data_IF_103079798135
#
_entry.id   IF_103079798135
#
_cell.length_a   1.000
_cell.length_b   1.000
_cell.length_c   1.000
_cell.angle_alpha   90.00
_cell.angle_beta   90.00
_cell.angle_gamma   90.00
#
_symmetry.space_group_name_H-M   'P 1'
#
loop_
_entity.id
_entity.type
_entity.pdbx_description
1 polymer ?
#
# COMPACT_ATOMS: atom_id res chain seq x y z
N UNK A 1 7.78 -11.68 5.11
CA UNK A 1 6.50 -11.83 5.33
C UNK A 1 6.07 -12.52 4.13
N UNK A 2 5.18 -13.88 4.30
CA UNK A 2 4.21 -14.77 3.34
C UNK A 2 3.77 -13.91 3.01
N UNK A 3 3.69 -14.02 1.81
CA UNK A 3 2.61 -13.49 0.57
C UNK A 3 1.38 -14.05 1.07
N UNK A 4 0.37 -13.24 1.70
CA UNK A 4 -1.22 -13.97 1.67
C UNK A 4 -1.44 -14.71 0.24
N UNK A 5 -1.76 -15.77 0.20
CA UNK A 5 -2.43 -16.77 -0.83
C UNK A 5 -3.28 -15.54 -1.14
N UNK A 6 -4.03 -15.35 -2.88
CA UNK A 6 -5.09 -14.81 -3.84
C UNK A 6 -6.49 -15.06 -3.09
N UNK A 7 -6.63 -16.17 -2.62
CA UNK A 7 -7.93 -17.43 -1.87
C UNK A 7 -8.21 -16.24 -0.80
N UNK A 8 -6.97 -15.90 0.26
CA UNK A 8 -6.87 -15.48 1.39
C UNK A 8 -6.95 -13.74 1.54
N UNK A 9 -6.38 -13.34 0.29
CA UNK A 9 -6.77 -11.80 0.14
C UNK A 9 -8.41 -11.64 0.12
N UNK A 10 -9.12 -12.46 -1.18
CA UNK A 10 -10.23 -11.72 -1.31
C UNK A 10 -11.14 -12.39 -0.44
N UNK A 11 -11.20 -13.45 0.53
CA UNK A 11 -11.98 -13.97 1.57
C UNK A 11 -11.56 -12.61 2.86
N UNK A 12 -10.34 -12.14 2.86
CA UNK A 12 -10.43 -10.79 4.00
C UNK A 12 -11.49 -9.96 3.14
N UNK A 13 -11.06 -9.28 2.13
CA UNK A 13 -11.42 -8.12 1.57
C UNK A 13 -13.38 -8.51 1.61
N UNK A 14 -13.91 -9.57 1.39
CA UNK A 14 -15.42 -9.94 1.07
C UNK A 14 -15.51 -9.84 2.87
N UNK A 15 -15.19 -10.38 3.84
CA UNK A 15 -15.55 -10.13 4.98
C UNK A 15 -15.27 -8.43 5.95
N UNK A 16 -14.38 -7.84 5.40
CA UNK A 16 -14.32 -6.53 5.06
C UNK A 16 -15.44 -6.12 5.35
N UNK A 17 -15.73 -5.93 3.49
CA UNK A 17 -17.08 -5.48 3.30
C UNK A 17 -17.93 -5.86 3.96
N UNK A 18 -18.51 -7.10 4.44
CA UNK A 18 -19.51 -7.71 5.46
C UNK A 18 -19.81 -6.83 6.88
N UNK A 19 -18.38 -6.36 7.65
CA UNK A 19 -18.24 -5.98 8.68
C UNK A 19 -18.25 -4.61 8.59
N UNK A 20 -18.14 -4.00 7.72
CA UNK A 20 -17.70 -2.30 7.22
C UNK A 20 -18.54 -1.86 6.47
N UNK A 21 -19.15 -2.15 5.03
CA UNK A 21 -19.42 -2.08 4.04
C UNK A 21 -18.55 -1.60 2.95
N UNK A 22 -19.44 -1.47 1.92
CA UNK A 22 -18.51 -0.68 0.78
C UNK A 22 -17.73 0.49 0.69
N UNK A 23 -18.68 1.33 1.74
CA UNK A 23 -18.31 2.94 1.45
C UNK A 23 -16.79 2.85 2.01
N UNK A 24 -17.06 2.15 3.66
CA UNK A 24 -15.66 2.14 4.45
C UNK A 24 -14.48 1.76 3.69
N UNK A 25 -14.94 0.14 3.22
CA UNK A 25 -13.99 -0.19 1.90
C UNK A 25 -13.01 0.47 1.30
N UNK A 26 -14.14 1.43 0.39
CA UNK A 26 -13.37 2.47 -0.66
C UNK A 26 -13.09 3.73 0.12
N UNK A 27 -12.93 4.21 0.99
CA UNK A 27 -12.62 4.79 1.96
C UNK A 27 -11.08 4.61 2.34
N UNK A 28 -11.16 3.20 3.07
CA UNK A 28 -9.93 2.17 3.31
C UNK A 28 -9.19 2.50 2.01
N UNK A 29 -9.52 1.90 1.07
CA UNK A 29 -8.30 1.86 -0.17
C UNK A 29 -7.54 3.00 -0.14
N UNK A 30 -8.63 4.18 -0.70
CA UNK A 30 -8.04 5.48 -0.98
C UNK A 30 -7.50 5.98 0.33
N UNK A 31 -7.71 6.20 1.08
CA UNK A 31 -6.80 6.75 2.74
C UNK A 31 -5.56 6.13 2.53
N UNK A 32 -5.33 4.74 1.77
CA UNK A 32 -4.10 3.88 1.88
C UNK A 32 -3.37 4.21 0.48
N UNK A 33 -4.16 4.71 -0.48
CA UNK A 33 -3.53 5.13 -1.30
C UNK A 33 -3.06 6.68 -1.32
N UNK A 34 -3.39 7.24 -0.38
CA UNK A 34 -3.20 8.99 -0.29
C UNK A 34 -1.66 8.81 0.92
N UNK A 35 -1.43 7.55 0.96
CA UNK A 35 -0.28 7.45 2.45
C UNK A 35 -0.99 8.01 4.12
N UNK A 36 -2.29 8.47 4.33
CA UNK A 36 -2.90 8.46 5.24
C UNK A 36 -2.32 8.04 6.51
N UNK A 37 -2.36 8.93 7.36
CA UNK A 37 -1.70 8.34 8.53
C UNK A 37 -2.09 6.78 9.53
N UNK A 38 -1.42 5.79 9.64
CA UNK A 38 -2.08 4.32 9.71
C UNK A 38 -2.93 4.74 11.41
N UNK A 39 -2.56 5.55 12.16
CA UNK A 39 -2.66 6.12 13.31
C UNK A 39 -4.25 6.52 13.30
N UNK A 40 -4.46 7.25 12.32
CA UNK A 40 -5.79 8.49 12.12
C UNK A 40 -6.61 7.08 11.59
N UNK A 41 -6.54 6.56 10.99
CA UNK A 41 -7.34 5.32 10.75
C UNK A 41 -7.65 4.00 11.17
N UNK A 42 -6.54 4.15 12.59
CA UNK A 42 -6.90 3.29 13.71
C UNK A 42 -8.31 3.97 14.73
N UNK A 43 -8.23 5.27 14.66
CA UNK A 43 -9.31 5.89 15.12
C UNK A 43 -10.40 5.94 14.63
N UNK A 44 -10.57 6.30 13.23
CA UNK A 44 -11.46 6.24 12.67
C UNK A 44 -12.45 4.88 12.44
N UNK A 45 -11.79 3.43 12.50
CA UNK A 45 -12.41 2.88 12.10
C UNK A 45 -12.71 1.96 13.06
N UNK A 46 -12.21 2.35 14.80
CA UNK A 46 -12.00 1.89 15.60
C UNK A 46 -11.25 0.39 15.94
N UNK A 47 -10.28 0.71 15.76
CA UNK A 47 -9.25 -1.00 15.29
C UNK A 47 -7.82 -0.46 15.82
N UNK A 48 -7.09 -1.39 16.18
CA UNK A 48 -5.61 -1.17 16.30
C UNK A 48 -5.12 -0.34 15.04
N UNK A 49 -3.63 0.02 15.44
CA UNK A 49 -2.68 0.54 14.20
C UNK A 49 -2.37 -0.64 13.60
N UNK A 50 -1.99 -1.85 14.15
CA UNK A 50 -1.92 -3.30 13.52
C UNK A 50 -2.58 -4.12 12.82
N UNK A 51 -4.02 -3.30 13.04
CA UNK A 51 -5.21 -4.18 12.14
C UNK A 51 -4.78 -3.37 10.56
N UNK A 52 -4.95 -1.93 10.97
CA UNK A 52 -4.79 -1.17 9.78
C UNK A 52 -3.18 -1.92 8.68
N UNK A 53 -2.57 -1.73 9.41
CA UNK A 53 -1.15 -2.43 8.68
C UNK A 53 -1.32 -3.75 8.17
N UNK A 54 -2.55 -4.32 8.80
CA UNK A 54 -2.79 -6.20 7.79
C UNK A 54 -3.22 -5.83 7.03
N UNK A 55 -3.80 -5.13 6.96
CA UNK A 55 -5.28 -4.50 6.22
C UNK A 55 -4.04 -4.21 4.60
N UNK A 56 -3.50 -3.09 4.65
CA UNK A 56 -2.77 -2.35 3.89
C UNK A 56 -1.78 -3.33 3.14
N UNK A 57 -0.97 -4.91 3.99
CA UNK A 57 -0.12 -5.81 3.67
C UNK A 57 -1.02 -6.46 2.41
N UNK A 58 -2.79 -6.91 3.10
CA UNK A 58 -3.25 -8.05 2.36
C UNK A 58 -3.72 -7.67 1.08
N UNK A 59 -4.59 -5.78 1.08
CA UNK A 59 -5.06 -5.37 -0.24
C UNK A 59 -4.34 -4.54 -1.13
N UNK A 60 -3.05 -4.16 -0.65
CA UNK A 60 -2.25 -4.19 -1.84
C UNK A 60 -0.37 -4.17 -1.46
N UNK A 61 0.67 -4.22 -2.22
CA UNK A 61 1.35 -3.78 -1.93
C UNK A 61 2.30 -2.52 -2.65
N UNK A 62 3.22 -1.83 -1.31
CA UNK A 62 4.38 -1.09 -1.99
C UNK A 62 5.33 -1.14 -2.67
N UNK A 63 5.29 -0.66 -3.60
CA UNK A 63 6.39 -0.39 -4.61
C UNK A 63 7.28 0.49 -4.40
N UNK A 64 8.11 0.48 -4.01
CA UNK A 64 9.20 1.47 -4.18
C UNK A 64 10.19 1.42 -5.60
N UNK A 65 10.52 2.17 -6.44
CA UNK A 65 11.14 2.41 -7.18
C UNK A 65 12.20 3.26 -7.32
N UNK A 66 13.11 2.53 -7.67
CA UNK A 66 14.39 4.00 -7.80
C UNK A 66 14.69 4.34 -9.38
N UNK A 67 14.52 5.78 -9.01
CA UNK A 67 14.92 6.15 -10.55
C UNK A 67 16.07 6.74 -10.44
N UNK A 68 16.95 6.85 -11.16
CA UNK A 68 18.09 7.44 -11.55
C UNK A 68 17.49 8.90 -11.84
N UNK A 69 18.36 10.11 -11.60
CA UNK A 69 18.41 11.25 -11.95
C UNK A 69 19.21 11.52 -13.29
N UNK A 70 18.25 12.06 -14.53
CA UNK A 70 18.83 12.00 -15.53
C UNK A 70 20.24 12.79 -15.92
N UNK A 71 20.33 13.33 -15.09
CA UNK A 71 21.68 14.07 -15.05
C UNK A 71 23.16 13.22 -14.68
N UNK A 72 22.77 12.14 -14.01
CA UNK A 72 23.25 10.69 -13.19
C UNK A 72 24.05 10.34 -14.23
N UNK A 73 22.65 9.86 -15.12
CA UNK A 73 22.99 8.71 -16.40
C UNK A 73 23.82 9.25 -17.11
N UNK A 74 23.73 10.72 -17.80
CA UNK A 74 24.69 11.35 -18.57
C UNK A 74 25.90 11.89 -18.21
N UNK A 75 26.39 11.69 -16.95
CA UNK A 75 28.03 11.41 -16.30
C UNK A 75 28.42 10.20 -17.19
N UNK A 76 27.59 9.10 -17.29
CA UNK A 76 27.79 7.85 -17.65
C UNK A 76 28.14 7.39 -19.22
N UNK A 77 27.78 8.27 -20.06
CA UNK A 77 27.93 8.29 -21.50
C UNK A 77 29.21 9.46 -22.16
N UNK A 78 29.25 10.29 -21.25
CA UNK A 78 30.43 10.95 -21.47
C UNK A 78 31.75 10.77 -21.35
N UNK A 79 32.22 9.50 -20.71
CA UNK A 79 33.37 8.91 -20.28
C UNK A 79 33.42 7.84 -21.62
N UNK A 80 32.40 7.74 -22.19
CA UNK A 80 32.72 6.64 -22.94
C UNK A 80 33.28 7.10 -24.99
N UNK A 81 33.17 8.35 -24.77
CA UNK A 81 33.73 9.25 -25.88
C UNK A 81 34.92 9.83 -25.82
N UNK A 82 35.74 9.77 -24.64
CA UNK A 82 37.09 10.25 -24.27
C UNK A 82 37.74 8.54 -24.37
#
# INVERSE_FOLDING_TARGET
MPIASTRSRERVARNFVKSYGRTRFRRLLEALANAESGQALAEEFGVSRERIRQWKNTFGTVITVYQVHPEVERLLRERRTA
#
